data_IF_567023728799
#
_entry.id   IF_567023728799
#
_cell.length_a   1.000
_cell.length_b   1.000
_cell.length_c   1.000
_cell.angle_alpha   90.00
_cell.angle_beta   90.00
_cell.angle_gamma   90.00
#
_symmetry.space_group_name_H-M   'P 1'
#
loop_
_entity.id
_entity.type
_entity.pdbx_description
1 polymer ?
#
# COMPACT_ATOMS: atom_id res chain seq x y z
N UNK A 1 -30.14 1.37 0.86
CA UNK A 1 -29.59 2.36 2.59
C UNK A 1 -28.20 2.30 3.44
N UNK A 2 -27.94 2.22 3.34
CA UNK A 2 -26.60 3.02 4.22
C UNK A 2 -26.38 2.34 5.43
N UNK A 3 -25.56 1.37 5.73
CA UNK A 3 -25.51 0.38 6.83
C UNK A 3 -23.75 1.03 7.46
N UNK A 4 -24.30 1.49 8.89
CA UNK A 4 -23.17 1.84 9.37
C UNK A 4 -22.55 0.60 10.64
N UNK A 5 -21.55 0.90 10.99
CA UNK A 5 -20.68 -0.10 11.62
C UNK A 5 -19.66 0.93 12.66
N UNK A 6 -19.97 0.62 13.71
CA UNK A 6 -19.09 1.58 14.54
C UNK A 6 -18.08 0.09 15.16
N UNK A 7 -16.73 0.55 14.71
CA UNK A 7 -15.42 -0.08 15.23
C UNK A 7 -14.68 0.46 16.17
N UNK A 8 -13.79 -0.68 16.93
CA UNK A 8 -12.83 -0.71 17.57
C UNK A 8 -11.53 -0.60 16.88
N UNK A 9 -11.05 0.08 16.88
CA UNK A 9 -9.09 -0.36 16.20
C UNK A 9 -8.57 -0.59 17.55
N UNK A 10 -7.52 -1.64 17.04
CA UNK A 10 -6.57 -2.21 17.86
C UNK A 10 -5.66 -1.63 18.51
N UNK A 11 -5.83 -0.33 18.17
CA UNK A 11 -5.06 0.98 19.18
C UNK A 11 -5.78 1.09 20.01
N UNK A 12 -7.65 0.97 20.51
CA UNK A 12 -7.77 1.23 21.58
C UNK A 12 -8.91 2.59 20.96
N UNK A 13 -8.62 3.35 19.75
CA UNK A 13 -9.46 4.08 19.20
C UNK A 13 -10.73 3.67 18.86
N UNK A 14 -11.50 4.52 18.44
CA UNK A 14 -12.77 4.15 17.94
C UNK A 14 -13.35 4.75 16.72
N UNK A 15 -13.95 3.80 15.91
CA UNK A 15 -13.92 4.67 14.61
C UNK A 15 -15.48 4.30 14.22
N UNK A 16 -16.05 4.61 12.98
CA UNK A 16 -17.22 4.21 12.14
C UNK A 16 -16.86 4.03 10.51
N UNK A 17 -17.88 2.86 10.53
CA UNK A 17 -17.67 2.45 8.84
C UNK A 17 -19.10 2.52 8.18
N UNK A 18 -18.98 2.47 6.70
CA UNK A 18 -20.44 2.85 6.23
C UNK A 18 -20.50 2.57 4.98
N UNK A 19 -21.56 1.36 4.51
CA UNK A 19 -21.25 0.46 3.14
C UNK A 19 -22.60 1.54 2.67
N UNK A 20 -22.02 1.51 1.41
CA UNK A 20 -23.04 2.14 0.51
C UNK A 20 -23.07 1.38 -1.04
N UNK A 21 -24.05 0.63 -1.55
CA UNK A 21 -24.19 -0.19 -2.43
C UNK A 21 -24.84 0.44 -4.13
N UNK A 22 -24.93 0.13 -4.87
CA UNK A 22 -25.26 0.68 -6.26
C UNK A 22 -25.09 -0.15 -7.81
N UNK A 23 -25.10 0.98 -8.52
CA UNK A 23 -24.61 0.36 -9.88
C UNK A 23 -23.90 1.51 -10.18
N UNK A 24 -23.06 0.73 -11.54
CA UNK A 24 -22.26 1.81 -12.19
C UNK A 24 -23.23 2.67 -12.98
N UNK A 25 -23.25 3.70 -13.49
CA UNK A 25 -24.62 4.27 -14.84
C UNK A 25 -24.27 4.72 -16.04
N UNK A 26 -22.90 5.40 -16.03
CA UNK A 26 -22.16 5.97 -17.00
C UNK A 26 -20.53 5.96 -16.62
N UNK A 27 -19.85 5.35 -17.83
CA UNK A 27 -18.40 4.93 -18.02
C UNK A 27 -18.04 5.80 -18.56
N UNK A 28 -17.19 6.68 -18.36
CA UNK A 28 -15.74 7.61 -19.32
C UNK A 28 -14.20 7.02 -18.85
N UNK A 29 -13.98 6.46 -19.72
CA UNK A 29 -11.94 5.94 -20.09
C UNK A 29 -11.73 7.31 -21.09
N UNK A 30 -10.32 7.24 -20.94
CA UNK A 30 -9.64 7.98 -21.37
C UNK A 30 -8.21 7.47 -21.14
N UNK A 31 -7.30 7.76 -22.62
CA UNK A 31 -5.98 7.46 -22.42
C UNK A 31 -4.87 8.04 -22.33
N UNK A 32 -3.98 8.31 -21.65
CA UNK A 32 -3.36 9.59 -21.87
C UNK A 32 -1.92 9.05 -22.30
N UNK A 33 -1.27 9.65 -23.55
CA UNK A 33 0.10 9.19 -23.71
C UNK A 33 0.93 10.19 -23.79
N UNK A 34 1.92 10.10 -22.69
CA UNK A 34 2.98 11.35 -22.47
C UNK A 34 4.11 10.33 -23.58
N UNK A 35 4.74 11.18 -24.13
CA UNK A 35 5.88 10.83 -25.18
C UNK A 35 7.31 11.91 -24.67
N UNK A 36 8.36 11.45 -24.20
CA UNK A 36 9.14 12.01 -23.97
C UNK A 36 10.49 11.44 -25.09
N UNK A 37 11.12 12.51 -25.67
CA UNK A 37 12.62 12.05 -26.28
C UNK A 37 13.91 12.59 -25.48
N UNK A 38 15.17 11.95 -25.75
CA UNK A 38 16.10 12.92 -25.12
C UNK A 38 17.17 12.25 -25.73
N UNK A 39 18.27 12.99 -26.23
CA UNK A 39 19.45 12.89 -26.80
C UNK A 39 19.08 12.79 -28.47
N UNK A 40 20.50 13.06 -29.09
CA UNK A 40 20.06 13.27 -30.39
C UNK A 40 21.38 13.97 -30.38
N UNK A 41 22.56 14.13 -30.28
CA UNK A 41 23.81 14.80 -30.71
C UNK A 41 25.17 13.63 -31.43
N UNK A 42 25.51 14.76 -32.30
CA UNK A 42 26.56 14.17 -33.08
C UNK A 42 27.40 15.20 -33.17
N UNK A 43 28.66 14.75 -33.39
CA UNK A 43 30.30 15.12 -33.85
C UNK A 43 31.05 14.53 -34.93
N UNK A 44 31.01 15.34 -35.86
CA UNK A 44 31.92 15.11 -37.24
C UNK A 44 32.74 15.93 -37.01
N UNK A 45 34.12 15.13 -37.54
CA UNK A 45 35.62 15.67 -37.91
C UNK A 45 36.05 15.33 -38.98
N UNK A 46 37.48 16.00 -39.14
CA UNK A 46 38.04 15.01 -40.41
C UNK A 46 38.59 13.59 -40.16
N UNK A 47 38.39 12.61 -39.49
CA UNK A 47 38.64 11.87 -39.59
C UNK A 47 37.36 10.95 -38.95
N UNK A 48 36.60 11.18 -38.67
CA UNK A 48 35.44 10.33 -38.11
C UNK A 48 34.42 11.10 -37.80
N UNK A 49 32.82 10.56 -37.86
CA UNK A 49 31.80 10.92 -36.82
C UNK A 49 31.02 9.68 -35.92
N UNK A 50 31.01 10.37 -34.58
CA UNK A 50 30.12 9.67 -33.77
C UNK A 50 28.70 10.01 -33.78
N UNK A 51 27.60 9.65 -34.17
CA UNK A 51 26.39 10.00 -33.72
C UNK A 51 25.83 9.19 -32.34
N UNK A 52 24.81 9.79 -31.77
CA UNK A 52 24.10 9.06 -30.11
C UNK A 52 23.10 8.95 -30.58
N UNK A 53 22.06 8.33 -31.07
CA UNK A 53 20.73 7.66 -31.22
C UNK A 53 19.75 8.46 -30.60
N UNK A 54 18.86 9.01 -30.70
CA UNK A 54 17.69 9.76 -29.58
C UNK A 54 16.81 8.68 -29.27
N UNK A 55 16.74 8.80 -27.82
CA UNK A 55 16.11 7.58 -27.09
C UNK A 55 14.94 8.35 -26.66
N UNK A 56 13.66 7.60 -27.58
CA UNK A 56 12.50 7.83 -26.81
C UNK A 56 11.58 6.65 -26.26
N UNK A 57 11.07 7.70 -25.40
CA UNK A 57 10.49 6.76 -24.10
C UNK A 57 8.74 7.33 -23.81
N UNK A 58 7.88 6.56 -23.83
CA UNK A 58 6.79 6.91 -23.88
C UNK A 58 5.86 6.00 -22.99
N UNK A 59 5.07 6.89 -21.85
CA UNK A 59 4.50 6.06 -20.87
C UNK A 59 2.88 6.38 -21.31
N UNK A 60 2.01 5.42 -21.03
CA UNK A 60 0.78 5.52 -21.43
C UNK A 60 -0.11 5.70 -20.06
N UNK A 61 -1.05 6.16 -19.75
CA UNK A 61 -1.98 6.34 -18.42
C UNK A 61 -2.97 6.14 -18.67
N UNK A 62 -3.48 4.97 -18.25
CA UNK A 62 -5.41 4.85 -18.62
C UNK A 62 -6.15 5.50 -17.33
N UNK A 63 -7.21 6.68 -17.22
CA UNK A 63 -7.78 7.28 -16.57
C UNK A 63 -9.51 6.72 -17.01
N UNK A 64 -9.78 5.61 -15.68
CA UNK A 64 -10.95 5.59 -15.62
C UNK A 64 -11.88 6.14 -14.95
N UNK A 65 -12.66 6.98 -15.16
CA UNK A 65 -13.85 7.72 -14.55
C UNK A 65 -15.07 6.75 -14.76
N UNK A 66 -16.60 6.66 -13.56
CA UNK A 66 -17.45 6.31 -13.67
C UNK A 66 -18.37 6.69 -12.04
N UNK A 67 -19.70 7.28 -12.94
CA UNK A 67 -20.89 7.33 -12.34
C UNK A 67 -21.35 6.04 -11.12
N UNK A 68 -21.41 6.04 -10.23
CA UNK A 68 -22.29 4.91 -9.32
C UNK A 68 -23.22 6.18 -8.87
N UNK A 69 -24.75 4.95 -9.71
CA UNK A 69 -26.04 5.42 -8.57
C UNK A 69 -26.23 4.39 -7.35
N UNK A 70 -25.89 4.77 -6.02
CA UNK A 70 -26.39 4.08 -5.42
C UNK A 70 -27.86 4.12 -4.73
N UNK A 71 -27.72 3.18 -3.74
CA UNK A 71 -29.53 2.28 -3.68
C UNK A 71 -30.44 3.69 -2.52
N UNK A 72 -29.62 4.77 -2.42
CA UNK A 72 -30.32 5.65 -1.51
C UNK A 72 -30.81 6.34 -2.55
N UNK A 73 -30.74 6.67 -4.05
CA UNK A 73 -30.57 7.19 -4.98
C UNK A 73 -29.61 8.41 -5.01
N UNK A 74 -28.97 8.73 -4.52
CA UNK A 74 -27.68 9.30 -4.77
C UNK A 74 -26.41 8.74 -5.99
N UNK A 75 -26.15 9.68 -6.64
CA UNK A 75 -25.30 9.72 -7.61
C UNK A 75 -23.49 10.73 -6.94
N UNK A 76 -22.50 9.07 -7.68
CA UNK A 76 -21.31 10.05 -7.32
C UNK A 76 -20.33 9.76 -8.28
N UNK A 77 -19.47 10.67 -9.15
CA UNK A 77 -18.32 10.13 -9.68
C UNK A 77 -17.26 9.24 -8.90
N UNK A 78 -16.88 8.69 -9.40
CA UNK A 78 -14.99 8.06 -8.58
C UNK A 78 -14.26 7.85 -10.37
N UNK A 79 -12.77 8.52 -9.60
CA UNK A 79 -11.70 8.52 -10.81
C UNK A 79 -11.00 7.28 -9.49
N UNK A 80 -10.56 6.00 -10.39
CA UNK A 80 -10.09 5.06 -9.65
C UNK A 80 -10.14 3.66 -11.00
N UNK A 81 -9.14 3.21 -10.60
CA UNK A 81 -8.46 2.10 -11.40
C UNK A 81 -8.88 0.54 -10.83
N UNK A 82 -10.60 0.70 -11.00
CA UNK A 82 -11.41 -0.43 -10.64
C UNK A 82 -12.11 -0.81 -11.82
N UNK A 83 -11.79 -2.43 -12.65
CA UNK A 83 -12.43 -2.75 -13.70
C UNK A 83 -13.69 -3.07 -13.49
N UNK A 84 -14.84 -1.78 -14.14
CA UNK A 84 -15.88 -1.60 -14.03
C UNK A 84 -16.75 -1.89 -15.38
N UNK A 85 -18.08 -1.88 -15.80
CA UNK A 85 -18.50 -1.57 -16.35
C UNK A 85 -20.26 -1.14 -16.19
N UNK A 86 -20.89 -0.91 -17.18
CA UNK A 86 -22.43 -0.47 -16.89
C UNK A 86 -23.30 -1.41 -16.43
N UNK A 87 -23.98 -1.18 -15.08
CA UNK A 87 -24.85 -1.90 -14.93
C UNK A 87 -24.41 -2.67 -13.91
N UNK A 88 -22.83 -3.17 -13.57
CA UNK A 88 -21.77 -3.85 -12.79
C UNK A 88 -22.49 -3.54 -11.20
N UNK A 89 -22.53 -4.03 -10.27
CA UNK A 89 -22.77 -3.89 -9.12
C UNK A 89 -21.53 -3.68 -8.24
N UNK A 90 -21.58 -2.33 -7.11
CA UNK A 90 -20.53 -1.95 -6.59
C UNK A 90 -20.97 -1.59 -5.46
N UNK A 91 -20.02 -2.01 -4.14
CA UNK A 91 -20.08 -1.84 -2.84
C UNK A 91 -18.99 -0.90 -2.29
N UNK A 92 -19.34 0.71 -2.36
CA UNK A 92 -18.56 1.87 -1.21
C UNK A 92 -18.30 1.32 0.07
N UNK A 93 -17.11 1.64 0.56
CA UNK A 93 -16.62 1.84 1.68
C UNK A 93 -16.14 2.91 2.32
N UNK A 94 -17.07 3.87 3.83
CA UNK A 94 -15.97 4.87 3.82
C UNK A 94 -16.19 5.51 5.19
N UNK A 95 -15.65 5.75 6.07
CA UNK A 95 -15.29 5.85 7.18
C UNK A 95 -14.42 6.94 7.39
N UNK A 96 -14.39 7.16 8.83
CA UNK A 96 -13.43 8.17 9.76
C UNK A 96 -13.49 7.26 11.60
N UNK A 97 -12.76 8.00 12.26
CA UNK A 97 -12.30 7.62 13.45
C UNK A 97 -13.33 8.40 14.14
N UNK A 98 -13.46 8.17 15.11
CA UNK A 98 -14.68 8.49 15.79
C UNK A 98 -14.60 10.10 16.22
N UNK A 99 -13.54 11.20 16.25
CA UNK A 99 -13.37 12.07 16.82
C UNK A 99 -13.59 12.82 15.42
N UNK A 100 -14.13 12.19 14.17
CA UNK A 100 -13.96 13.01 12.63
C UNK A 100 -15.43 12.55 12.37
N UNK A 101 -16.46 13.64 12.01
CA UNK A 101 -17.49 13.78 11.42
C UNK A 101 -17.65 13.60 10.04
N UNK A 102 -16.85 13.50 8.98
CA UNK A 102 -16.63 13.13 7.84
C UNK A 102 -15.81 12.43 7.47
N UNK A 103 -16.22 10.95 6.96
CA UNK A 103 -15.15 9.87 6.05
C UNK A 103 -14.88 9.82 5.03
N UNK A 104 -13.80 9.20 4.75
CA UNK A 104 -13.05 9.26 3.44
C UNK A 104 -13.50 7.90 2.98
N UNK A 105 -13.65 7.72 1.67
CA UNK A 105 -13.73 6.50 0.75
C UNK A 105 -12.77 5.58 0.92
N UNK A 106 -12.50 4.32 1.79
CA UNK A 106 -11.61 3.54 2.02
C UNK A 106 -11.35 2.25 0.80
N UNK A 107 -12.59 1.62 0.63
CA UNK A 107 -12.53 0.47 0.02
C UNK A 107 -13.77 0.24 -1.46
N UNK A 108 -13.42 0.06 -2.45
CA UNK A 108 -14.19 -0.29 -3.47
C UNK A 108 -13.90 -1.39 -4.23
N UNK A 109 -15.65 -2.30 -3.97
CA UNK A 109 -15.66 -3.80 -4.52
C UNK A 109 -16.39 -3.60 -5.60
N UNK A 110 -16.15 -4.02 -6.80
CA UNK A 110 -17.51 -4.89 -7.59
C UNK A 110 -17.44 -5.82 -7.34
N UNK A 111 -19.07 -5.45 -6.87
CA UNK A 111 -19.61 -7.14 -6.48
C UNK A 111 -19.68 -7.94 -7.66
N UNK A 112 -20.11 -7.64 -8.67
CA UNK A 112 -20.23 -8.71 -9.78
C UNK A 112 -18.93 -9.37 -10.42
N UNK A 113 -17.84 -8.67 -10.48
CA UNK A 113 -16.44 -9.41 -10.82
C UNK A 113 -15.73 -9.86 -9.41
N UNK A 114 -16.05 -9.82 -8.15
CA UNK A 114 -15.43 -9.71 -6.99
C UNK A 114 -14.30 -8.85 -6.76
N UNK A 115 -13.70 -8.39 -7.85
CA UNK A 115 -12.61 -7.18 -7.83
C UNK A 115 -13.03 -5.99 -7.16
N UNK A 116 -11.48 -5.89 -6.20
CA UNK A 116 -11.60 -4.57 -4.98
C UNK A 116 -10.07 -4.04 -5.53
N UNK A 117 -10.64 -2.85 -4.71
CA UNK A 117 -9.19 -1.47 -4.61
C UNK A 117 -9.66 -0.54 -3.43
N UNK A 118 -8.35 -0.52 -3.21
CA UNK A 118 -8.43 0.95 -1.76
C UNK A 118 -8.78 2.46 -2.82
N UNK A 119 -9.47 2.86 -2.49
CA UNK A 119 -10.07 4.01 -3.34
C UNK A 119 -9.07 5.58 -3.07
N UNK A 120 -8.77 6.06 -1.58
CA UNK A 120 -7.86 6.69 -0.82
C UNK A 120 -6.16 6.09 -0.34
N UNK A 121 -5.76 6.81 -1.09
CA UNK A 121 -4.14 5.68 -1.00
C UNK A 121 -3.50 6.33 0.47
N UNK A 122 -3.92 7.46 0.49
CA UNK A 122 -3.65 8.88 1.71
C UNK A 122 -4.33 9.03 2.64
N UNK A 123 -4.86 8.08 3.06
CA UNK A 123 -6.04 7.77 4.62
C UNK A 123 -4.97 7.66 5.61
N UNK A 124 -5.10 8.28 7.01
CA UNK A 124 -5.02 7.83 8.15
C UNK A 124 -4.73 6.49 8.45
N UNK A 125 -5.61 5.70 8.05
CA UNK A 125 -6.53 4.20 7.41
C UNK A 125 -5.82 3.95 6.90
N UNK A 126 -5.12 3.82 5.58
CA UNK A 126 -3.79 3.61 4.59
C UNK A 126 -2.71 3.79 5.62
N UNK A 127 -2.55 5.18 6.39
CA UNK A 127 -1.00 4.74 7.09
C UNK A 127 -0.79 3.86 8.36
N UNK A 128 -2.19 3.74 8.94
CA UNK A 128 -2.55 2.25 9.67
C UNK A 128 -2.40 1.15 8.87
N UNK A 129 -2.86 0.79 7.89
CA UNK A 129 -2.82 -0.15 7.08
C UNK A 129 -1.58 -0.80 6.58
N UNK A 130 -0.49 0.60 5.94
CA UNK A 130 0.43 0.36 5.12
C UNK A 130 1.66 0.45 6.19
N UNK A 131 1.43 0.84 7.60
CA UNK A 131 2.19 0.04 8.64
C UNK A 131 2.30 -1.40 9.40
N UNK A 132 0.61 -1.67 8.04
CA UNK A 132 0.26 -3.03 8.11
C UNK A 132 0.94 -3.82 6.53
N UNK A 133 1.95 -2.87 5.88
CA UNK A 133 2.11 -3.33 4.51
C UNK A 133 3.40 -3.71 4.45
N UNK A 134 4.19 -2.96 5.36
CA UNK A 134 5.60 -3.63 5.17
C UNK A 134 5.30 -4.67 6.02
N UNK A 135 4.87 -6.01 5.16
CA UNK A 135 4.28 -7.88 6.04
C UNK A 135 5.32 -8.26 6.63
N UNK A 136 4.99 -9.18 7.76
CA UNK A 136 6.35 -9.81 8.27
C UNK A 136 7.71 -9.70 7.52
N UNK A 137 7.40 -10.02 6.26
CA UNK A 137 8.63 -10.48 5.71
C UNK A 137 9.48 -9.00 5.05
N UNK A 138 9.14 -8.32 5.12
CA UNK A 138 9.78 -6.76 4.35
C UNK A 138 10.20 -6.37 5.35
N UNK A 139 9.69 -6.17 6.97
CA UNK A 139 10.83 -6.05 8.04
C UNK A 139 11.61 -6.84 8.79
N UNK A 140 11.22 -8.49 8.43
CA UNK A 140 12.32 -9.29 8.15
C UNK A 140 13.40 -9.43 7.48
N UNK A 141 13.32 -8.56 5.90
CA UNK A 141 14.36 -8.68 5.14
C UNK A 141 14.89 -7.48 5.51
N UNK A 142 14.45 -6.47 5.96
CA UNK A 142 15.53 -5.11 6.54
C UNK A 142 16.21 -5.34 7.85
N UNK A 143 15.40 -5.87 8.87
CA UNK A 143 16.36 -6.71 10.32
C UNK A 143 17.68 -7.73 9.66
N UNK A 144 17.38 -8.66 8.65
CA UNK A 144 18.66 -9.67 8.62
C UNK A 144 19.46 -9.06 7.81
N UNK A 145 19.31 -7.56 6.61
CA UNK A 145 20.52 -6.76 6.06
C UNK A 145 20.94 -5.93 7.44
N UNK A 146 20.58 -5.68 8.40
CA UNK A 146 21.24 -5.07 9.49
C UNK A 146 21.68 -6.22 10.32
N UNK A 147 21.53 -7.33 10.38
CA UNK A 147 22.10 -8.01 10.95
C UNK A 147 23.32 -8.72 10.48
N UNK A 148 23.44 -8.90 9.12
CA UNK A 148 24.29 -9.26 7.84
C UNK A 148 25.66 -8.04 8.14
N UNK A 149 25.34 -6.61 8.26
CA UNK A 149 26.05 -5.56 8.48
C UNK A 149 26.76 -5.69 9.55
N UNK A 150 26.00 -5.78 10.90
CA UNK A 150 26.54 -5.32 11.70
C UNK A 150 27.37 -6.60 12.27
N UNK A 151 27.64 -7.91 12.06
CA UNK A 151 28.49 -9.09 12.09
C UNK A 151 29.47 -8.82 10.44
N UNK A 152 29.24 -8.06 9.88
CA UNK A 152 30.20 -7.59 8.64
C UNK A 152 31.42 -6.91 9.44
N UNK A 153 30.89 -5.33 10.28
CA UNK A 153 31.70 -4.55 11.07
C UNK A 153 32.53 -5.10 12.07
N UNK A 154 31.79 -6.07 12.67
CA UNK A 154 32.19 -6.67 13.59
C UNK A 154 33.78 -7.22 13.31
N UNK A 155 33.46 -8.15 12.32
CA UNK A 155 35.30 -9.24 11.63
C UNK A 155 35.60 -8.49 11.16
N UNK A 156 35.08 -6.86 10.55
CA UNK A 156 36.34 -5.99 9.86
C UNK A 156 36.95 -5.45 11.33
N UNK A 157 36.76 -4.93 12.52
CA UNK A 157 37.34 -4.28 13.58
C UNK A 157 37.68 -5.14 14.34
N UNK A 158 37.61 -6.51 14.55
CA UNK A 158 38.16 -7.36 14.71
C UNK A 158 39.86 -7.04 14.65
N UNK A 159 40.93 -6.89 15.57
CA UNK A 159 42.26 -7.28 15.53
C UNK A 159 42.91 -8.27 15.77
N UNK A 160 41.99 -9.10 16.82
CA UNK A 160 43.03 -10.38 17.07
C UNK A 160 41.57 -11.26 17.00
N UNK A 161 41.66 -12.96 17.39
CA UNK A 161 40.45 -13.69 17.60
C UNK A 161 40.05 -13.57 18.98
N UNK A 162 40.19 -13.13 19.93
CA UNK A 162 40.42 -13.47 21.20
C UNK A 162 38.80 -12.12 21.27
N UNK A 163 39.48 -10.60 20.80
CA UNK A 163 38.81 -9.45 20.85
C UNK A 163 37.60 -10.14 19.67
N UNK A 164 37.56 -10.95 18.65
CA UNK A 164 36.11 -11.28 17.84
C UNK A 164 35.48 -12.14 18.95
N UNK A 165 35.33 -12.95 19.85
CA UNK A 165 35.26 -13.74 20.62
C UNK A 165 34.14 -13.04 21.41
N UNK A 166 34.72 -12.06 22.11
CA UNK A 166 34.23 -11.17 23.05
C UNK A 166 33.03 -10.34 21.95
N UNK A 167 33.28 -10.03 21.18
CA UNK A 167 32.47 -8.72 20.21
C UNK A 167 31.00 -9.56 19.78
N UNK A 168 31.47 -11.02 19.59
CA UNK A 168 30.68 -11.82 18.96
C UNK A 168 29.70 -12.23 20.33
N UNK A 169 29.91 -12.57 21.89
CA UNK A 169 29.00 -12.86 22.86
C UNK A 169 28.40 -11.65 22.81
N UNK A 170 28.65 -10.34 23.19
CA UNK A 170 27.87 -9.18 23.08
C UNK A 170 26.94 -8.72 22.12
N UNK A 171 27.47 -9.41 20.80
CA UNK A 171 26.43 -9.38 19.93
C UNK A 171 25.14 -10.06 20.04
N UNK A 172 25.42 -11.49 20.59
CA UNK A 172 24.64 -12.21 20.66
C UNK A 172 23.54 -11.90 21.81
N UNK A 173 23.96 -11.10 22.83
CA UNK A 173 23.16 -10.46 23.50
C UNK A 173 22.27 -10.03 23.44
N UNK A 174 22.58 -8.76 22.70
CA UNK A 174 22.04 -7.43 21.98
C UNK A 174 20.66 -8.17 20.98
N UNK A 175 20.85 -8.66 20.33
CA UNK A 175 20.38 -9.68 19.49
C UNK A 175 19.49 -10.72 20.43
N UNK A 176 19.39 -11.49 21.16
CA UNK A 176 18.43 -12.26 21.60
C UNK A 176 17.34 -11.03 22.87
N UNK A 177 18.36 -9.56 23.21
CA UNK A 177 17.04 -8.87 23.93
C UNK A 177 16.13 -8.13 22.51
N UNK A 178 16.92 -7.84 21.23
CA UNK A 178 15.72 -7.50 20.05
C UNK A 178 15.08 -8.40 19.16
N UNK A 179 15.34 -9.73 19.51
CA UNK A 179 14.34 -11.11 19.55
C UNK A 179 13.42 -10.99 20.10
N UNK A 180 13.44 -10.83 21.59
CA UNK A 180 12.76 -10.46 22.40
C UNK A 180 11.55 -10.07 22.09
N UNK A 181 11.80 -8.27 22.01
CA UNK A 181 11.43 -7.43 21.53
C UNK A 181 10.43 -7.47 20.33
N UNK A 182 10.98 -7.71 19.60
CA UNK A 182 10.69 -8.45 18.45
C UNK A 182 9.37 -9.13 18.19
N UNK A 183 9.65 -10.56 18.76
CA UNK A 183 8.41 -11.37 19.55
C UNK A 183 7.55 -10.57 20.28
N UNK A 184 7.49 -9.94 20.86
CA UNK A 184 6.72 -8.87 21.74
C UNK A 184 6.07 -8.08 20.72
N UNK A 185 6.59 -7.58 19.76
CA UNK A 185 5.65 -6.80 18.67
C UNK A 185 5.04 -7.38 17.57
N UNK A 186 5.63 -8.64 17.39
CA UNK A 186 4.85 -9.28 16.74
C UNK A 186 3.41 -10.24 17.52
N UNK A 187 3.67 -10.10 18.68
CA UNK A 187 2.38 -10.95 19.34
C UNK A 187 1.40 -9.53 19.27
N UNK A 188 1.59 -8.11 19.74
CA UNK A 188 1.31 -6.97 19.78
C UNK A 188 0.61 -6.73 18.31
N UNK A 189 0.67 -7.13 17.73
CA UNK A 189 0.43 -6.70 15.74
C UNK A 189 -0.51 -7.96 15.63
N UNK A 190 -0.03 -9.45 16.14
CA UNK A 190 -1.02 -10.42 15.73
C UNK A 190 -2.18 -10.06 15.98
N UNK A 191 -2.48 -9.36 17.25
CA UNK A 191 -3.75 -8.79 18.31
C UNK A 191 -4.48 -7.49 17.19
N UNK A 192 -3.67 -7.05 16.18
CA UNK A 192 -4.65 -6.50 15.25
C UNK A 192 -4.96 -6.97 13.77
N UNK A 193 -4.69 -7.69 14.12
CA UNK A 193 -5.45 -8.80 12.34
C UNK A 193 -6.90 -9.92 12.60
N UNK A 194 -7.61 -9.11 13.68
CA UNK A 194 -9.36 -9.55 13.47
C UNK A 194 -10.09 -8.45 12.42
N UNK A 195 -9.04 -7.37 12.65
CA UNK A 195 -9.86 -6.09 12.16
C UNK A 195 -10.02 -5.95 10.50
N UNK A 196 -8.94 -6.53 9.54
CA UNK A 196 -9.09 -7.15 8.78
C UNK A 196 -10.12 -8.35 8.15
N UNK A 197 -10.25 -9.38 9.22
CA UNK A 197 -11.16 -9.94 8.84
C UNK A 197 -12.68 -9.82 8.98
N UNK A 198 -13.17 -8.66 9.69
CA UNK A 198 -14.00 -8.14 10.33
C UNK A 198 -14.81 -6.98 9.02
N UNK A 199 -13.30 -6.38 8.91
CA UNK A 199 -13.50 -5.55 7.15
C UNK A 199 -14.10 -5.86 6.50
N UNK A 200 -13.62 -7.38 5.58
CA UNK A 200 -13.29 -8.70 4.83
C UNK A 200 -15.07 -9.21 5.20
N UNK A 201 -15.59 -9.35 6.15
CA UNK A 201 -16.49 -9.92 6.87
C UNK A 201 -17.57 -8.92 6.57
N UNK A 202 -17.49 -7.62 6.54
CA UNK A 202 -18.61 -6.55 5.89
C UNK A 202 -18.75 -6.68 4.65
N UNK A 203 -17.48 -6.85 3.75
CA UNK A 203 -17.75 -7.20 2.39
C UNK A 203 -18.11 -8.28 1.48
N UNK A 204 -17.75 -8.85 2.66
CA UNK A 204 -18.51 -10.72 2.24
C UNK A 204 -19.71 -11.20 1.84
N UNK A 205 -21.04 -9.77 2.32
CA UNK A 205 -22.41 -9.91 2.13
C UNK A 205 -22.82 -9.61 1.62
#
# INVERSE_FOLDING_TARGET
MTKRYDIVFASGDSGWLCRNDGHVVGLQRWSETHVSSSGGGGHIDKYGGHIEATRISSTVQDRTEFWVKFDDGSEKQFSCDLSVRDGHRVAVIWGAPASQKEGKYLIMKNLTTGHWILVNRDTPFQRAYSAWGDGPSAQMRRFTMAIALLIFLVVLYAKSPKEAGLALVLVGLVFGLFACLFIVQMMYNNKKLPMINEVMAITKV
#
